data_IF_470091664395
#
_entry.id   IF_470091664395
#
_cell.length_a   1.000
_cell.length_b   1.000
_cell.length_c   1.000
_cell.angle_alpha   90.00
_cell.angle_beta   90.00
_cell.angle_gamma   90.00
#
_symmetry.space_group_name_H-M   'P 1'
#
loop_
_entity.id
_entity.type
_entity.pdbx_description
1 polymer ?
#
# COMPACT_ATOMS: atom_id res chain seq x y z
N UNK A 1 -56.86 -2.03 46.48
CA UNK A 1 -56.00 -0.99 46.39
C UNK A 1 -55.17 -1.04 45.35
N UNK A 2 -55.41 -0.45 43.67
CA UNK A 2 -54.69 -0.26 43.27
C UNK A 2 -53.74 0.90 42.86
N UNK A 3 -52.36 1.18 42.78
CA UNK A 3 -51.68 2.02 42.94
C UNK A 3 -51.28 2.30 41.53
N UNK A 4 -52.08 2.85 40.97
CA UNK A 4 -52.09 3.77 39.72
C UNK A 4 -50.53 4.73 39.23
N UNK A 5 -49.64 4.28 38.88
CA UNK A 5 -48.66 5.12 38.77
C UNK A 5 -48.97 5.67 37.48
N UNK A 6 -48.81 7.21 38.00
CA UNK A 6 -49.62 8.43 36.45
C UNK A 6 -48.16 8.13 35.91
N UNK A 7 -47.98 7.75 34.41
CA UNK A 7 -47.63 7.73 33.58
C UNK A 7 -47.06 8.81 33.05
N UNK A 8 -46.61 9.80 33.13
CA UNK A 8 -46.36 10.81 32.42
C UNK A 8 -45.09 10.74 31.40
N UNK A 9 -46.59 11.37 30.41
CA UNK A 9 -46.32 11.41 28.84
C UNK A 9 -45.80 12.17 28.11
N UNK A 10 -44.55 13.63 28.96
CA UNK A 10 -44.57 14.45 28.08
C UNK A 10 -42.87 14.31 28.09
N UNK A 11 -42.61 14.06 27.35
CA UNK A 11 -40.88 14.64 26.74
C UNK A 11 -40.37 16.09 27.46
N UNK A 12 -39.03 16.16 27.56
CA UNK A 12 -38.72 17.17 28.28
C UNK A 12 -37.61 17.22 27.67
N UNK A 13 -37.20 18.33 26.93
CA UNK A 13 -36.27 18.41 26.10
C UNK A 13 -34.55 18.59 27.32
N UNK A 14 -33.45 18.13 27.10
CA UNK A 14 -32.47 18.55 27.39
C UNK A 14 -31.26 18.87 26.67
N UNK A 15 -30.19 19.87 26.93
CA UNK A 15 -28.94 19.83 26.28
C UNK A 15 -28.45 18.57 26.10
N UNK A 16 -27.94 18.62 24.93
CA UNK A 16 -27.22 17.68 23.94
C UNK A 16 -26.01 16.72 24.51
N UNK A 17 -25.56 18.09 25.51
CA UNK A 17 -24.39 18.23 26.89
C UNK A 17 -24.82 16.62 27.65
N UNK A 18 -25.68 17.03 28.20
CA UNK A 18 -26.36 16.75 29.60
C UNK A 18 -27.15 15.20 29.17
N UNK A 19 -27.59 14.88 27.77
CA UNK A 19 -27.93 13.70 27.18
C UNK A 19 -27.05 12.86 27.26
N UNK A 20 -25.59 13.26 26.72
CA UNK A 20 -24.78 12.80 26.44
C UNK A 20 -23.88 12.36 27.45
N UNK A 21 -23.81 12.98 28.92
CA UNK A 21 -23.09 12.93 30.18
C UNK A 21 -24.19 11.60 30.63
N UNK A 22 -25.16 11.52 31.16
CA UNK A 22 -26.04 10.88 31.61
C UNK A 22 -26.18 9.63 30.49
N UNK A 23 -26.09 9.29 29.33
CA UNK A 23 -25.79 8.41 28.63
C UNK A 23 -24.47 7.33 28.64
N UNK A 24 -23.61 8.07 29.28
CA UNK A 24 -22.29 7.82 29.22
C UNK A 24 -21.94 7.29 31.05
N UNK A 25 -23.13 7.77 31.85
CA UNK A 25 -23.13 7.71 32.87
C UNK A 25 -23.80 6.24 33.14
N UNK A 26 -24.83 5.97 32.69
CA UNK A 26 -25.43 4.69 32.43
C UNK A 26 -24.52 3.74 31.94
N UNK A 27 -24.13 3.89 30.78
CA UNK A 27 -23.02 2.58 30.62
C UNK A 27 -22.11 2.38 31.31
N UNK A 28 -21.38 3.60 31.79
CA UNK A 28 -20.38 2.89 32.95
C UNK A 28 -21.10 2.49 33.97
N UNK A 29 -22.43 2.65 34.60
CA UNK A 29 -22.64 1.43 35.41
C UNK A 29 -22.87 0.48 35.68
N UNK A 30 -23.28 -0.08 34.41
CA UNK A 30 -23.44 -1.34 34.21
C UNK A 30 -22.29 -1.67 33.24
N UNK A 31 -21.19 -1.31 33.24
CA UNK A 31 -19.82 -1.92 32.84
C UNK A 31 -19.89 -2.03 31.42
N UNK A 32 -20.34 -1.06 30.41
CA UNK A 32 -20.25 -1.38 29.00
C UNK A 32 -19.94 -0.17 28.52
N UNK A 33 -18.38 0.41 28.98
CA UNK A 33 -17.75 1.17 28.46
C UNK A 33 -16.29 0.31 27.92
N UNK A 34 -16.30 -0.86 28.35
CA UNK A 34 -14.85 -2.29 28.39
C UNK A 34 -15.27 -2.53 26.76
N UNK A 35 -14.39 -2.76 25.94
CA UNK A 35 -14.61 -3.49 24.87
C UNK A 35 -14.83 -4.86 25.42
N UNK A 36 -15.69 -5.65 24.14
CA UNK A 36 -16.40 -6.60 24.78
C UNK A 36 -15.74 -7.59 24.37
N UNK A 37 -15.59 -9.17 24.88
CA UNK A 37 -14.82 -10.14 24.66
C UNK A 37 -14.30 -10.33 23.10
N UNK A 38 -13.26 -10.92 23.07
CA UNK A 38 -12.26 -11.28 21.96
C UNK A 38 -12.58 -12.64 21.43
N UNK A 39 -12.38 -12.39 20.38
CA UNK A 39 -12.60 -13.81 19.58
C UNK A 39 -11.40 -13.91 18.11
N UNK A 40 -11.33 -14.89 17.86
CA UNK A 40 -10.53 -15.19 16.94
C UNK A 40 -11.33 -16.02 15.77
N UNK A 41 -11.29 -15.31 14.24
CA UNK A 41 -12.19 -15.52 13.53
C UNK A 41 -11.60 -15.32 11.78
N UNK A 42 -11.94 -16.54 11.06
CA UNK A 42 -11.70 -16.61 9.71
C UNK A 42 -12.08 -15.29 8.81
N UNK A 43 -11.09 -14.68 8.20
CA UNK A 43 -11.23 -13.17 7.69
C UNK A 43 -12.49 -13.16 6.87
N UNK A 44 -12.73 -14.28 6.04
CA UNK A 44 -14.13 -14.02 5.36
C UNK A 44 -15.62 -14.30 6.32
N UNK A 45 -15.34 -14.05 7.33
CA UNK A 45 -16.49 -13.64 8.60
C UNK A 45 -16.23 -12.54 9.18
N UNK A 46 -15.01 -11.78 9.30
CA UNK A 46 -14.56 -10.34 9.42
C UNK A 46 -15.33 -9.47 9.12
N UNK A 47 -16.31 -9.44 8.07
CA UNK A 47 -16.71 -7.97 7.57
C UNK A 47 -17.92 -7.61 8.51
N UNK A 48 -18.09 -6.37 8.93
CA UNK A 48 -18.95 -6.23 9.81
C UNK A 48 -18.68 -6.05 11.04
N UNK A 49 -17.51 -6.42 11.73
CA UNK A 49 -16.89 -6.97 12.92
C UNK A 49 -15.66 -5.73 13.42
N UNK A 50 -15.26 -5.40 14.62
CA UNK A 50 -14.48 -4.61 15.10
C UNK A 50 -13.23 -5.22 15.67
N UNK A 51 -12.24 -4.60 15.14
CA UNK A 51 -10.55 -5.21 15.39
C UNK A 51 -10.69 -5.03 16.91
N UNK A 52 -10.31 -6.10 18.08
CA UNK A 52 -9.99 -6.52 19.07
C UNK A 52 -8.70 -5.70 19.82
N UNK A 53 -7.65 -5.36 18.44
CA UNK A 53 -6.52 -4.65 19.02
C UNK A 53 -6.09 -4.49 17.65
N UNK A 54 -4.81 -3.46 17.32
CA UNK A 54 -4.28 -3.07 16.68
C UNK A 54 -3.46 -3.99 15.32
N UNK A 55 -3.80 -4.30 13.93
CA UNK A 55 -2.87 -5.01 13.61
C UNK A 55 -1.92 -4.90 12.76
N UNK A 56 -0.85 -5.07 13.05
CA UNK A 56 0.79 -4.52 12.61
C UNK A 56 1.29 -5.90 11.54
N UNK A 57 1.71 -4.90 9.79
CA UNK A 57 2.23 -5.86 9.27
C UNK A 57 3.58 -6.90 9.66
N UNK A 58 3.75 -8.01 9.09
CA UNK A 58 4.23 -8.79 10.33
C UNK A 58 5.53 -8.82 8.94
N UNK A 59 5.52 -8.63 7.57
CA UNK A 59 6.33 -8.45 7.09
C UNK A 59 6.43 -7.33 5.75
N UNK A 60 7.57 -6.21 4.67
CA UNK A 60 7.10 -5.33 3.81
C UNK A 60 6.71 -6.18 2.99
N UNK A 61 5.19 -5.48 2.39
CA UNK A 61 4.87 -5.68 1.00
C UNK A 61 4.91 -4.50 0.20
N UNK A 62 5.42 -4.95 -1.25
CA UNK A 62 6.32 -5.83 -2.01
C UNK A 62 7.39 -6.22 -0.70
N UNK A 63 7.82 -7.75 -0.44
CA UNK A 63 8.64 -8.05 0.34
C UNK A 63 10.36 -7.82 -0.63
N UNK A 64 10.61 -7.60 -1.23
CA UNK A 64 11.69 -7.47 -2.30
C UNK A 64 11.51 -5.99 -3.32
N UNK A 65 12.46 -6.18 -3.92
CA UNK A 65 12.74 -4.83 -5.02
C UNK A 65 11.88 -5.23 -6.14
N UNK A 66 10.18 -5.05 -6.20
CA UNK A 66 9.83 -5.84 -7.54
C UNK A 66 10.06 -4.06 -8.50
N UNK A 67 10.29 -4.66 -9.93
CA UNK A 67 9.73 -3.57 -11.06
C UNK A 67 8.39 -3.04 -11.01
N UNK A 68 8.27 -1.85 -11.08
CA UNK A 68 6.89 -1.09 -10.90
C UNK A 68 6.69 -0.92 -12.38
N UNK A 69 7.27 -1.10 -13.86
CA UNK A 69 6.57 -0.93 -14.84
C UNK A 69 7.36 -2.47 -15.72
N UNK A 70 7.10 -2.61 -17.11
CA UNK A 70 7.92 -3.93 -18.13
C UNK A 70 8.47 -2.61 -18.49
N UNK A 71 9.58 -3.51 -18.97
CA UNK A 71 10.76 -2.83 -19.16
C UNK A 71 12.57 -3.62 -19.11
N UNK A 72 13.52 -3.09 -19.15
CA UNK A 72 14.65 -3.21 -18.20
C UNK A 72 15.47 -2.89 -17.30
N UNK A 73 15.66 -3.62 -16.44
CA UNK A 73 16.25 -3.71 -14.94
C UNK A 73 17.92 -3.20 -15.29
N UNK A 74 18.33 -2.16 -14.66
CA UNK A 74 19.83 -1.63 -15.01
C UNK A 74 20.82 -1.57 -13.78
N UNK A 75 21.92 -1.80 -13.56
CA UNK A 75 22.62 -0.79 -12.72
C UNK A 75 22.62 0.47 -13.12
N UNK A 76 22.00 1.43 -12.27
CA UNK A 76 22.05 3.00 -12.74
C UNK A 76 23.42 3.62 -13.42
N UNK A 77 24.48 3.57 -12.82
CA UNK A 77 25.68 3.89 -13.54
C UNK A 77 25.50 3.84 -14.49
N UNK A 78 25.44 2.80 -15.28
CA UNK A 78 25.47 2.04 -16.81
C UNK A 78 24.50 2.81 -17.43
N UNK A 79 23.51 3.56 -16.96
CA UNK A 79 22.73 4.58 -17.85
C UNK A 79 22.78 6.02 -17.74
N UNK A 80 23.71 6.51 -17.29
CA UNK A 80 24.69 7.64 -16.55
C UNK A 80 24.71 8.48 -18.04
N UNK A 81 24.67 9.74 -18.12
CA UNK A 81 24.87 10.98 -19.37
C UNK A 81 24.43 10.27 -20.26
N UNK A 82 22.85 9.61 -20.57
CA UNK A 82 22.46 9.57 -21.84
C UNK A 82 21.04 10.79 -22.07
N UNK A 83 21.23 11.55 -23.02
CA UNK A 83 20.61 12.24 -23.30
C UNK A 83 20.10 12.24 -24.63
N UNK A 84 18.98 13.26 -25.47
CA UNK A 84 18.03 12.96 -26.18
C UNK A 84 19.35 13.32 -27.72
N UNK A 85 20.46 14.32 -27.24
CA UNK A 85 21.68 14.57 -28.15
C UNK A 85 22.86 13.56 -28.05
N UNK A 86 22.85 12.89 -27.00
CA UNK A 86 23.78 11.83 -26.62
C UNK A 86 23.22 10.30 -25.98
N UNK A 87 22.79 9.96 -26.71
CA UNK A 87 21.81 8.50 -26.76
C UNK A 87 22.50 7.49 -26.42
N UNK A 88 22.52 6.45 -25.47
CA UNK A 88 23.35 5.68 -24.65
C UNK A 88 22.94 4.25 -25.09
N UNK A 89 23.67 3.01 -25.84
CA UNK A 89 23.07 1.78 -25.99
C UNK A 89 23.63 0.96 -24.43
N UNK A 90 23.20 -0.10 -24.43
CA UNK A 90 22.99 -0.86 -23.58
C UNK A 90 22.67 -2.14 -23.42
N UNK A 91 23.74 -3.19 -23.50
CA UNK A 91 23.57 -4.60 -24.13
C UNK A 91 22.75 -5.27 -23.74
N UNK A 92 21.28 -6.05 -24.42
CA UNK A 92 20.32 -6.74 -23.22
C UNK A 92 20.84 -8.07 -22.60
N UNK A 93 20.61 -8.41 -21.86
CA UNK A 93 21.36 -9.49 -20.64
C UNK A 93 22.47 -9.11 -19.88
N UNK A 94 23.55 -8.76 -20.56
CA UNK A 94 24.51 -8.13 -19.43
C UNK A 94 24.26 -6.69 -18.68
N UNK A 95 24.01 -5.44 -19.67
CA UNK A 95 24.04 -4.59 -18.74
C UNK A 95 22.10 -4.08 -18.72
N UNK A 96 21.44 -4.66 -19.48
CA UNK A 96 20.14 -4.42 -19.04
C UNK A 96 19.46 -5.59 -19.22
N UNK A 97 18.54 -6.11 -18.10
CA UNK A 97 17.91 -7.01 -17.89
C UNK A 97 16.39 -6.78 -18.31
N UNK A 98 15.70 -7.79 -19.12
CA UNK A 98 14.46 -7.47 -19.08
C UNK A 98 13.18 -8.09 -17.68
N UNK A 99 12.40 -7.35 -17.50
CA UNK A 99 11.73 -7.56 -16.53
C UNK A 99 10.52 -6.86 -16.53
N UNK A 100 9.21 -8.06 -16.26
CA UNK A 100 7.92 -7.68 -16.52
C UNK A 100 7.15 -7.09 -14.61
N UNK A 101 6.26 -6.40 -14.91
CA UNK A 101 5.89 -5.03 -13.89
C UNK A 101 5.88 -6.59 -12.83
N UNK A 102 6.08 -6.36 -11.62
CA UNK A 102 5.89 -7.10 -10.43
C UNK A 102 6.98 -7.90 -10.43
N UNK A 103 8.29 -8.24 -11.17
CA UNK A 103 9.46 -9.42 -11.11
C UNK A 103 10.34 -8.39 -10.38
N UNK A 104 11.03 -9.70 -9.12
CA UNK A 104 11.92 -9.17 -8.76
C UNK A 104 13.23 -8.73 -9.28
N UNK A 105 13.30 -7.21 -8.95
CA UNK A 105 14.90 -6.72 -10.04
C UNK A 105 16.14 -7.93 -10.02
N UNK A 106 16.99 -8.10 -10.87
CA UNK A 106 17.77 -8.65 -10.56
C UNK A 106 19.07 -8.65 -9.50
N UNK A 107 20.10 -9.41 -9.64
CA UNK A 107 21.03 -9.02 -8.60
C UNK A 107 21.79 -7.79 -8.98
N UNK A 108 22.40 -6.93 -8.58
CA UNK A 108 23.65 -5.95 -8.76
C UNK A 108 22.35 -4.49 -9.76
N UNK A 109 21.28 -4.77 -10.26
CA UNK A 109 20.35 -3.79 -10.79
C UNK A 109 19.48 -3.04 -9.56
N UNK A 110 19.33 -1.72 -10.10
CA UNK A 110 18.79 -0.85 -8.98
C UNK A 110 17.97 0.52 -10.12
N UNK A 111 17.96 -0.21 -10.87
CA UNK A 111 16.96 0.87 -11.76
C UNK A 111 16.14 0.74 -12.84
N UNK A 112 14.85 0.92 -13.12
CA UNK A 112 14.23 0.16 -14.56
C UNK A 112 13.73 1.12 -15.66
N UNK A 113 14.01 0.60 -16.59
CA UNK A 113 13.86 1.90 -18.00
C UNK A 113 12.54 1.13 -18.71
N UNK A 114 11.59 2.14 -18.36
CA UNK A 114 10.41 1.31 -18.60
C UNK A 114 10.84 0.98 -20.31
N UNK A 115 10.27 0.20 -20.95
CA UNK A 115 10.19 -0.12 -22.55
C UNK A 115 9.89 0.41 -23.44
N UNK A 116 8.90 1.55 -23.05
CA UNK A 116 8.28 2.56 -24.23
C UNK A 116 9.18 3.76 -24.29
N UNK A 117 10.61 3.61 -23.38
CA UNK A 117 11.84 4.53 -23.14
C UNK A 117 12.65 3.78 -23.48
N UNK A 118 12.69 2.93 -24.42
CA UNK A 118 13.63 2.50 -25.12
C UNK A 118 13.66 2.04 -26.42
N UNK A 119 14.43 1.95 -27.24
CA UNK A 119 14.37 1.35 -28.80
C UNK A 119 15.37 0.40 -29.10
N UNK A 120 15.07 -0.59 -29.46
CA UNK A 120 15.57 -2.19 -29.28
C UNK A 120 16.13 -1.79 -30.81
N UNK A 121 17.39 -2.34 -30.68
CA UNK A 121 18.46 -2.55 -31.91
C UNK A 121 19.77 -3.79 -32.22
N UNK A 122 20.21 -3.98 -32.62
CA UNK A 122 21.41 -5.12 -32.97
C UNK A 122 22.29 -4.93 -34.14
N UNK A 123 23.64 -4.99 -33.23
CA UNK A 123 24.27 -4.83 -34.28
C UNK A 123 25.29 -5.76 -34.23
N UNK A 124 26.91 -6.23 -34.55
CA UNK A 124 27.87 -7.12 -34.39
C UNK A 124 28.09 -7.94 -33.16
N UNK A 125 27.75 -7.32 -31.81
CA UNK A 125 28.26 -7.39 -30.78
C UNK A 125 27.36 -8.06 -30.09
N UNK A 126 25.97 -8.60 -30.97
CA UNK A 126 24.40 -8.83 -30.30
C UNK A 126 23.28 -7.46 -29.93
N UNK A 127 22.21 -8.02 -29.29
CA UNK A 127 21.04 -7.18 -28.97
C UNK A 127 21.15 -5.86 -28.37
N UNK A 128 20.71 -4.47 -28.52
CA UNK A 128 21.16 -3.51 -27.43
C UNK A 128 19.30 -2.99 -27.01
N UNK A 129 19.26 -2.21 -26.54
CA UNK A 129 18.56 -0.99 -26.09
C UNK A 129 19.13 0.49 -26.33
N UNK A 130 18.66 1.22 -26.94
CA UNK A 130 19.15 2.50 -26.84
C UNK A 130 18.02 3.55 -25.89
N UNK A 131 18.78 4.60 -25.31
CA UNK A 131 18.04 5.23 -24.82
C UNK A 131 18.29 6.97 -24.44
N UNK A 132 17.34 7.66 -24.90
CA UNK A 132 17.56 9.39 -24.78
C UNK A 132 17.55 10.14 -23.42
N UNK A 133 17.05 9.14 -22.19
CA UNK A 133 17.15 9.39 -21.01
C UNK A 133 17.85 8.65 -19.60
N UNK A 134 18.30 9.18 -18.80
CA UNK A 134 19.26 8.75 -17.90
C UNK A 134 17.50 8.31 -16.96
N UNK A 135 18.10 7.19 -16.10
CA UNK A 135 16.58 6.44 -15.03
C UNK A 135 17.95 6.97 -13.65
N UNK A 136 17.02 7.53 -12.90
CA UNK A 136 18.04 7.80 -11.39
C UNK A 136 17.37 6.53 -11.05
N UNK A 137 18.50 6.37 -9.64
CA UNK A 137 18.19 4.84 -9.24
C UNK A 137 16.99 4.75 -8.11
N UNK A 138 16.53 3.44 -8.40
CA UNK A 138 15.41 3.28 -7.49
C UNK A 138 13.85 3.95 -8.65
N UNK A 139 14.36 3.85 -9.39
CA UNK A 139 13.13 4.30 -9.91
C UNK A 139 12.89 3.47 -11.49
#
# INVERSE_FOLDING_TARGET
>A
MTDTHERNIYLHDVALSEALASWHAALAEHGLLDPLGVEELPLSAARDRVTAAPVWAKISSPHYHAAAMDGYAVFFFNNTAATETRPKRLRVGSQAIPVDTGDPLPPETNAVIMIEHTQPGQDADGEYIEIMAATAPWR
#
